data_IF_709609066241
#
_entry.id   IF_709609066241
#
_cell.length_a   1.000
_cell.length_b   1.000
_cell.length_c   1.000
_cell.angle_alpha   90.00
_cell.angle_beta   90.00
_cell.angle_gamma   90.00
#
_symmetry.space_group_name_H-M   'P 1'
#
loop_
_entity.id
_entity.type
_entity.pdbx_description
1 polymer ?
#
# COMPACT_ATOMS: atom_id res chain seq x y z
N UNK A 1 -22.34 -18.09 40.49
CA UNK A 1 -21.12 -17.55 40.84
C UNK A 1 -19.90 -17.38 40.19
N UNK A 2 -19.88 -19.17 39.50
CA UNK A 2 -18.58 -19.27 38.79
C UNK A 2 -19.06 -19.37 37.07
N UNK A 3 -20.18 -19.40 36.85
CA UNK A 3 -20.13 -18.61 35.28
C UNK A 3 -20.49 -17.40 35.14
N UNK A 4 -20.83 -16.55 35.62
CA UNK A 4 -20.02 -15.07 35.69
C UNK A 4 -19.03 -14.91 35.39
N UNK A 5 -18.00 -15.32 36.00
CA UNK A 5 -16.47 -15.36 36.28
C UNK A 5 -16.19 -15.81 34.37
N UNK A 6 -16.72 -16.93 33.99
CA UNK A 6 -15.79 -17.50 33.04
C UNK A 6 -16.78 -16.43 31.58
N UNK A 7 -17.94 -15.94 31.42
CA UNK A 7 -18.43 -14.91 31.09
C UNK A 7 -17.12 -13.65 31.12
N UNK A 8 -17.01 -13.02 31.98
CA UNK A 8 -15.75 -12.02 32.45
C UNK A 8 -14.46 -12.55 31.79
N UNK A 9 -14.15 -13.62 31.80
CA UNK A 9 -12.61 -14.00 31.64
C UNK A 9 -12.76 -14.26 30.10
N UNK A 10 -14.17 -14.90 29.08
CA UNK A 10 -13.91 -14.89 28.00
C UNK A 10 -14.28 -13.86 26.91
N UNK A 11 -14.81 -12.12 27.93
CA UNK A 11 -15.03 -10.85 27.28
C UNK A 11 -13.56 -10.17 27.19
N UNK A 12 -12.66 -10.21 28.51
CA UNK A 12 -11.49 -10.02 28.32
C UNK A 12 -10.65 -10.86 27.45
N UNK A 13 -10.77 -11.72 26.70
CA UNK A 13 -9.76 -12.45 25.78
C UNK A 13 -10.12 -12.02 24.79
N UNK A 14 -11.42 -11.26 24.57
CA UNK A 14 -12.02 -10.93 23.00
C UNK A 14 -11.71 -9.42 22.53
N UNK A 15 -11.81 -8.88 23.84
CA UNK A 15 -10.68 -7.23 23.28
C UNK A 15 -9.86 -7.28 23.17
N UNK A 16 -8.82 -8.15 23.45
CA UNK A 16 -7.50 -7.98 23.00
C UNK A 16 -7.16 -8.66 21.87
N UNK A 17 -8.32 -9.23 20.70
CA UNK A 17 -8.19 -9.26 19.13
C UNK A 17 -8.37 -8.39 18.30
N UNK A 18 -8.93 -7.29 19.05
CA UNK A 18 -9.28 -6.00 18.40
C UNK A 18 -8.06 -5.73 17.77
N UNK A 19 -7.05 -6.40 17.04
CA UNK A 19 -6.31 -5.66 15.64
C UNK A 19 -6.44 -5.15 14.88
N UNK A 20 -6.26 -3.42 14.89
CA UNK A 20 -6.32 -2.89 13.97
C UNK A 20 -5.44 -3.25 12.73
N UNK A 21 -6.23 -3.95 11.78
CA UNK A 21 -5.57 -4.41 10.46
C UNK A 21 -5.61 -2.72 9.61
N UNK A 22 -4.88 -1.99 10.09
CA UNK A 22 -4.80 -1.03 9.22
C UNK A 22 -3.84 -1.90 7.88
N UNK A 23 -4.52 -1.67 6.16
CA UNK A 23 -4.13 -2.98 5.64
C UNK A 23 -2.60 -1.61 5.17
N UNK A 24 -1.48 -2.31 6.01
CA UNK A 24 -0.24 -0.92 5.30
C UNK A 24 0.31 -1.60 3.77
N UNK A 25 -0.27 -0.93 3.15
CA UNK A 25 0.20 -0.62 1.95
C UNK A 25 1.38 -0.16 2.03
N UNK A 26 2.28 -1.01 2.30
CA UNK A 26 3.77 -0.75 2.80
C UNK A 26 4.48 -0.29 0.91
N UNK A 27 4.41 0.83 0.78
CA UNK A 27 4.32 1.93 -0.29
C UNK A 27 4.64 3.71 -0.19
N UNK A 28 5.17 4.20 -0.80
CA UNK A 28 5.39 5.71 -1.08
C UNK A 28 4.42 6.15 -2.32
N UNK A 29 3.26 6.96 -2.52
CA UNK A 29 2.77 7.54 -3.44
C UNK A 29 3.45 8.00 -4.20
N UNK A 30 3.09 7.76 -5.64
CA UNK A 30 4.46 8.25 -6.61
C UNK A 30 3.67 9.98 -7.05
N UNK A 31 4.68 10.99 -7.17
CA UNK A 31 5.10 12.34 -7.43
C UNK A 31 4.34 12.65 -8.94
N UNK A 32 3.04 12.95 -9.44
CA UNK A 32 2.93 13.15 -10.78
C UNK A 32 2.54 14.52 -11.15
N UNK A 33 3.56 15.27 -10.17
CA UNK A 33 3.35 16.75 -10.85
C UNK A 33 3.84 16.92 -12.47
N UNK A 34 4.50 16.18 -12.96
CA UNK A 34 4.74 16.28 -14.40
C UNK A 34 4.29 15.53 -15.08
N UNK A 35 3.32 14.60 -14.68
CA UNK A 35 2.56 13.19 -15.88
C UNK A 35 1.92 13.92 -16.88
N UNK A 36 1.17 14.71 -16.51
CA UNK A 36 -0.20 15.67 -17.28
C UNK A 36 0.53 16.41 -18.52
N UNK A 37 2.19 16.69 -18.48
CA UNK A 37 3.00 17.04 -19.84
C UNK A 37 3.20 15.86 -20.49
N UNK A 38 3.93 14.90 -19.79
CA UNK A 38 4.31 13.86 -20.11
C UNK A 38 5.61 12.81 -19.16
N UNK A 39 5.97 12.24 -19.41
CA UNK A 39 7.10 11.32 -18.79
C UNK A 39 8.25 11.37 -19.74
N UNK A 40 9.36 11.94 -19.19
CA UNK A 40 11.15 12.11 -19.60
C UNK A 40 11.10 10.24 -19.66
N UNK A 41 12.10 10.17 -20.86
CA UNK A 41 12.72 8.52 -21.35
C UNK A 41 13.79 8.22 -20.43
N UNK A 42 14.18 8.99 -19.30
CA UNK A 42 15.28 8.79 -18.38
C UNK A 42 14.89 7.40 -17.62
N UNK A 43 15.27 6.44 -17.65
CA UNK A 43 15.88 5.16 -16.87
C UNK A 43 15.75 5.31 -15.94
N UNK A 44 15.13 5.52 -14.78
CA UNK A 44 15.30 5.48 -13.34
C UNK A 44 13.97 4.22 -12.63
N UNK A 45 14.45 3.14 -12.64
CA UNK A 45 13.40 2.34 -12.37
C UNK A 45 12.64 2.50 -10.99
N UNK A 46 11.32 2.01 -10.38
CA UNK A 46 10.96 1.53 -9.26
C UNK A 46 9.98 0.25 -9.74
N UNK A 47 10.03 -0.50 -8.40
CA UNK A 47 8.89 -1.14 -7.95
C UNK A 47 7.51 -0.95 -7.36
N UNK A 48 6.52 -1.48 -8.04
CA UNK A 48 5.17 -1.08 -7.73
C UNK A 48 4.62 -2.33 -6.08
N UNK A 49 4.05 -1.89 -5.87
CA UNK A 49 3.42 -2.53 -4.92
C UNK A 49 2.46 -4.04 -5.01
N UNK A 50 2.37 -3.70 -6.40
CA UNK A 50 1.64 -4.91 -7.31
C UNK A 50 2.47 -5.62 -8.23
N UNK A 51 3.90 -5.48 -7.79
CA UNK A 51 5.32 -6.53 -8.06
C UNK A 51 5.65 -5.98 -9.13
N UNK A 52 5.07 -5.22 -10.09
CA UNK A 52 5.90 -4.54 -11.49
C UNK A 52 6.79 -3.74 -11.45
N UNK A 53 7.82 -3.77 -12.07
CA UNK A 53 8.59 -2.27 -12.43
C UNK A 53 8.21 -1.69 -13.28
N UNK A 54 8.83 -0.48 -13.14
CA UNK A 54 8.15 1.26 -14.18
C UNK A 54 9.21 1.38 -14.33
N UNK A 55 9.76 2.00 -15.29
CA UNK A 55 11.12 2.86 -16.02
C UNK A 55 11.27 4.23 -15.34
N UNK A 56 10.31 4.55 -15.02
CA UNK A 56 10.36 5.39 -13.93
C UNK A 56 9.00 6.04 -12.96
N UNK A 57 9.18 6.60 -12.20
CA UNK A 57 8.21 6.98 -10.87
C UNK A 57 6.79 7.78 -12.21
N UNK A 58 7.21 8.80 -12.66
CA UNK A 58 6.57 9.30 -13.92
C UNK A 58 5.46 7.99 -14.73
N UNK A 59 6.44 7.10 -15.55
CA UNK A 59 5.30 6.06 -15.84
C UNK A 59 4.38 5.61 -15.16
N UNK A 60 4.73 5.11 -13.84
CA UNK A 60 3.79 4.34 -12.63
C UNK A 60 2.82 5.83 -12.73
N UNK A 61 3.15 6.58 -12.37
CA UNK A 61 2.09 7.82 -12.38
C UNK A 61 0.64 7.98 -13.10
N UNK A 62 1.35 7.69 -14.69
CA UNK A 62 0.48 7.65 -16.05
C UNK A 62 -0.27 6.47 -15.92
N UNK A 63 0.46 5.11 -15.35
CA UNK A 63 -0.13 3.54 -15.19
C UNK A 63 -1.60 4.09 -14.17
N UNK A 64 -1.35 4.94 -12.62
CA UNK A 64 -1.91 4.72 -11.65
C UNK A 64 -3.31 5.62 -12.39
N UNK A 65 -2.79 6.62 -13.69
CA UNK A 65 -4.03 7.73 -13.91
C UNK A 65 -5.23 6.92 -14.51
N UNK A 66 -4.83 5.37 -15.22
CA UNK A 66 -5.74 4.38 -15.91
C UNK A 66 -6.33 3.13 -15.58
N UNK A 67 -5.78 3.15 -14.04
CA UNK A 67 -6.52 2.06 -12.88
C UNK A 67 -7.14 3.01 -12.05
N UNK A 68 -8.16 2.02 -11.22
CA UNK A 68 -8.84 2.63 -10.80
C UNK A 68 -8.32 2.16 -8.84
N UNK A 69 -7.45 1.60 -9.29
CA UNK A 69 -6.77 1.37 -7.52
C UNK A 69 -5.61 1.66 -7.80
N UNK A 70 -4.46 2.68 -7.26
CA UNK A 70 -3.45 3.23 -6.76
C UNK A 70 -2.37 2.21 -6.63
N UNK A 71 -1.26 1.94 -7.62
CA UNK A 71 -0.02 1.43 -7.06
C UNK A 71 1.21 1.99 -6.44
N UNK A 72 1.74 1.96 -5.76
CA UNK A 72 2.43 2.32 -4.26
C UNK A 72 3.78 2.00 -4.55
N UNK A 73 4.61 2.94 -4.70
CA UNK A 73 6.22 2.78 -4.86
C UNK A 73 6.27 1.73 -3.99
N UNK A 74 6.83 0.47 -3.59
CA UNK A 74 7.47 -0.84 -2.38
C UNK A 74 8.89 -0.23 -2.20
N UNK A 75 9.93 -0.22 -3.62
CA UNK A 75 11.17 0.24 -3.46
C UNK A 75 11.68 0.88 -4.54
N UNK A 76 12.61 1.66 -4.45
CA UNK A 76 13.36 2.07 -6.17
C UNK A 76 14.43 0.92 -6.27
N UNK A 77 14.21 1.02 -7.55
CA UNK A 77 15.29 0.16 -8.74
C UNK A 77 13.96 -0.73 -8.94
N UNK A 78 14.00 -1.75 -10.08
CA UNK A 78 13.68 -3.34 -10.39
C UNK A 78 13.18 -4.38 -9.33
N UNK A 79 11.82 -4.29 -9.57
CA UNK A 79 11.25 -5.36 -8.42
C UNK A 79 12.47 -6.57 -9.09
#
# INVERSE_FOLDING_TARGET
MKLTSIFLLCALTLLSLSGNTEADSQGRKANCNNAITGCTKIYDPVCGNDGNTYANECMLCLENQKRQIPILIKKSGPC
#
